data_IF_580189006898
#
_entry.id   IF_580189006898
#
_cell.length_a   1.000
_cell.length_b   1.000
_cell.length_c   1.000
_cell.angle_alpha   90.00
_cell.angle_beta   90.00
_cell.angle_gamma   90.00
#
_symmetry.space_group_name_H-M   'P 1'
#
loop_
_entity.id
_entity.type
_entity.pdbx_description
1 polymer ?
#
# COMPACT_ATOMS: atom_id res chain seq x y z
N UNK A 1 -9.51 -1.15 -1.02
CA UNK A 1 -9.08 -1.35 -2.27
C UNK A 1 -8.53 -2.39 -2.98
N UNK A 2 -8.85 -3.40 -3.36
CA UNK A 2 -7.94 -4.44 -3.21
C UNK A 2 -6.54 -4.11 -4.16
N UNK A 3 -5.64 -5.32 -3.97
CA UNK A 3 -4.45 -5.69 -4.44
C UNK A 3 -4.56 -5.54 -6.10
N UNK A 4 -5.78 -6.14 -6.86
CA UNK A 4 -6.25 -6.15 -8.30
C UNK A 4 -6.38 -4.71 -8.71
N UNK A 5 -7.52 -4.00 -7.61
CA UNK A 5 -7.93 -2.33 -8.30
C UNK A 5 -6.53 -1.82 -7.96
N UNK A 6 -5.38 -1.54 -6.84
CA UNK A 6 -4.38 -1.17 -7.12
C UNK A 6 -3.54 -0.86 -8.24
N UNK A 7 -3.23 -2.27 -8.83
CA UNK A 7 -2.46 -2.44 -9.88
C UNK A 7 -3.27 -1.92 -11.45
N UNK A 8 -4.93 -1.85 -11.40
CA UNK A 8 -5.62 -1.79 -12.85
C UNK A 8 -4.83 0.03 -12.38
N UNK A 9 -5.48 0.74 -11.21
CA UNK A 9 -4.95 2.25 -11.22
C UNK A 9 -4.19 2.33 -11.62
N UNK A 10 -2.86 1.91 -11.35
CA UNK A 10 -1.36 2.26 -11.77
C UNK A 10 -1.20 2.22 -13.33
N UNK A 11 -1.62 1.29 -13.58
CA UNK A 11 -1.61 0.96 -15.22
C UNK A 11 -2.71 2.33 -15.66
N UNK A 12 -3.79 2.46 -14.98
CA UNK A 12 -4.24 3.54 -16.32
C UNK A 12 -3.88 4.91 -15.81
N UNK A 13 -2.91 5.25 -14.46
CA UNK A 13 -2.40 6.51 -14.39
C UNK A 13 -1.31 6.29 -15.28
N UNK A 14 -0.40 5.04 -15.47
CA UNK A 14 0.71 5.21 -16.45
C UNK A 14 0.10 5.37 -17.58
N UNK A 15 -1.19 4.80 -18.80
CA UNK A 15 -2.00 5.51 -19.64
C UNK A 15 -2.18 6.51 -19.92
N UNK A 16 -2.18 7.91 -19.03
CA UNK A 16 -2.37 9.31 -19.02
C UNK A 16 -3.62 9.39 -18.76
N UNK A 17 -4.33 8.63 -17.35
CA UNK A 17 -5.53 9.08 -17.29
C UNK A 17 -5.52 9.68 -15.85
N UNK A 18 -6.14 10.76 -15.60
CA UNK A 18 -6.32 11.43 -14.44
C UNK A 18 -6.80 10.90 -13.51
N UNK A 19 -6.23 11.38 -12.25
CA UNK A 19 -6.92 10.76 -10.71
C UNK A 19 -8.20 10.90 -10.60
N UNK A 20 -9.13 11.90 -11.32
CA UNK A 20 -10.28 12.29 -11.39
C UNK A 20 -11.01 10.95 -11.82
N UNK A 21 -10.59 10.44 -13.35
CA UNK A 21 -11.60 9.91 -13.85
C UNK A 21 -11.13 8.65 -13.26
N UNK A 22 -9.73 8.15 -12.70
CA UNK A 22 -9.48 6.75 -11.67
C UNK A 22 -10.37 7.01 -10.39
N UNK A 23 -10.82 8.16 -9.97
CA UNK A 23 -11.53 7.83 -8.63
C UNK A 23 -13.00 7.39 -8.64
N UNK A 24 -13.69 8.33 -10.37
CA UNK A 24 -15.08 7.81 -10.53
C UNK A 24 -15.17 6.34 -10.85
N UNK A 25 -14.05 5.76 -11.58
CA UNK A 25 -14.06 4.46 -11.69
C UNK A 25 -14.13 3.54 -10.51
N UNK A 26 -13.52 3.54 -9.93
CA UNK A 26 -12.96 2.62 -8.47
C UNK A 26 -14.22 3.47 -7.60
N UNK A 27 -14.80 4.80 -7.41
CA UNK A 27 -15.72 4.75 -6.72
C UNK A 27 -15.06 5.42 -5.09
N UNK A 28 -13.45 5.85 -5.29
CA UNK A 28 -12.65 6.52 -4.45
C UNK A 28 -12.66 7.60 -4.23
N UNK A 29 -12.03 8.69 -3.02
CA UNK A 29 -11.21 9.38 -3.01
C UNK A 29 -10.76 9.92 -3.47
N UNK A 30 -10.19 11.15 -4.61
CA UNK A 30 -9.12 11.34 -5.17
C UNK A 30 -7.94 11.46 -4.55
N UNK A 31 -7.73 11.53 -3.19
CA UNK A 31 -7.01 11.82 -2.26
C UNK A 31 -6.19 10.09 -1.94
N UNK A 32 -7.10 9.24 -1.57
CA UNK A 32 -6.95 7.92 -1.49
C UNK A 32 -5.81 7.62 -2.76
N UNK A 33 -5.90 7.76 -4.06
CA UNK A 33 -5.54 6.84 -5.28
C UNK A 33 -3.91 8.16 -4.77
N UNK A 34 -4.47 8.91 -5.10
CA UNK A 34 -2.76 10.47 -4.66
C UNK A 34 -2.39 9.87 -3.68
N UNK A 35 -2.19 9.37 -2.74
CA UNK A 35 -1.30 8.99 -1.56
C UNK A 35 -1.01 7.72 -1.32
N UNK A 36 -1.99 7.06 -1.86
CA UNK A 36 -1.61 5.10 -2.16
C UNK A 36 -0.73 4.99 -3.25
N UNK A 37 -1.10 5.20 -4.90
CA UNK A 37 -0.49 4.65 -5.89
C UNK A 37 -0.29 5.81 -6.30
N UNK A 38 0.18 6.83 -6.31
CA UNK A 38 1.18 8.23 -6.90
C UNK A 38 2.37 7.99 -5.99
N UNK A 39 1.98 8.51 -4.75
CA UNK A 39 3.42 8.84 -3.58
C UNK A 39 3.85 7.80 -3.27
N UNK A 40 3.09 6.55 -2.90
CA UNK A 40 3.82 4.98 -2.51
C UNK A 40 4.24 4.95 -3.68
N UNK A 41 3.83 4.76 -4.68
CA UNK A 41 4.19 3.46 -5.57
C UNK A 41 5.53 4.13 -6.57
N UNK A 42 5.72 5.59 -6.04
CA UNK A 42 7.02 6.29 -6.86
C UNK A 42 7.86 5.92 -5.97
N UNK A 43 7.73 6.25 -4.96
CA UNK A 43 9.03 5.79 -3.46
C UNK A 43 9.11 4.46 -3.76
N UNK A 44 8.03 3.50 -3.43
CA UNK A 44 8.84 1.81 -3.07
C UNK A 44 8.27 0.90 -4.15
N UNK A 45 7.79 1.21 -5.14
CA UNK A 45 7.34 0.60 -6.62
C UNK A 45 7.03 -0.52 -6.02
N UNK A 46 6.22 -0.65 -4.88
CA UNK A 46 4.60 -1.97 -4.71
C UNK A 46 3.31 -1.21 -4.32
N UNK A 47 2.34 -1.86 -4.75
CA UNK A 47 1.15 -2.20 -4.25
C UNK A 47 0.49 -2.59 -3.10
N UNK A 48 1.50 -3.23 -2.41
CA UNK A 48 1.70 -4.37 -0.98
C UNK A 48 1.29 -3.21 -0.23
N UNK A 49 0.67 -3.70 0.65
CA UNK A 49 0.07 -2.74 2.44
C UNK A 49 1.85 -3.31 2.90
N UNK A 50 2.07 -2.21 3.91
CA UNK A 50 3.10 -2.34 4.44
C UNK A 50 2.96 -3.56 5.89
N UNK A 51 3.04 -4.68 6.42
CA UNK A 51 2.96 -4.75 7.76
C UNK A 51 2.78 -4.17 8.84
N UNK A 52 1.49 -4.27 9.45
CA UNK A 52 1.23 -3.69 10.73
C UNK A 52 2.78 -3.67 11.64
N UNK A 53 3.26 -2.90 12.18
CA UNK A 53 4.25 -3.04 13.71
C UNK A 53 3.56 -3.53 14.43
N UNK A 54 3.60 -4.93 15.04
CA UNK A 54 2.69 -5.97 16.40
C UNK A 54 3.63 -4.97 17.18
N UNK A 55 2.58 -4.92 18.54
CA UNK A 55 3.35 -4.71 19.70
C UNK A 55 4.55 -5.93 19.85
N UNK A 56 5.55 -4.95 20.33
CA UNK A 56 6.82 -5.47 20.55
C UNK A 56 6.88 -6.42 21.80
N UNK A 57 7.40 -8.02 21.52
CA UNK A 57 7.31 -8.96 22.77
C UNK A 57 8.05 -8.25 24.07
N UNK A 58 7.37 -8.00 25.38
CA UNK A 58 7.96 -7.81 26.41
C UNK A 58 9.31 -8.77 26.71
N UNK A 59 9.89 -10.09 26.50
CA UNK A 59 10.49 -10.53 26.20
C UNK A 59 11.71 -10.10 25.75
N UNK A 60 12.70 -10.05 25.83
CA UNK A 60 14.28 -9.38 24.70
C UNK A 60 14.49 -10.58 24.14
N UNK A 61 14.59 -10.29 23.01
CA UNK A 61 15.19 -11.39 21.84
C UNK A 61 16.34 -12.54 22.47
N UNK A 62 17.17 -12.06 23.33
CA UNK A 62 18.17 -12.73 24.45
C UNK A 62 17.55 -13.63 25.19
N UNK A 63 16.54 -13.51 25.58
CA UNK A 63 15.53 -14.76 26.65
C UNK A 63 14.96 -15.75 26.07
N UNK A 64 14.39 -15.83 24.94
CA UNK A 64 14.09 -16.62 23.56
C UNK A 64 14.88 -17.53 23.13
N UNK A 65 16.24 -17.73 23.38
CA UNK A 65 17.16 -18.45 22.48
C UNK A 65 17.25 -19.71 24.10
N UNK A 66 16.67 -19.88 25.20
CA UNK A 66 16.86 -21.26 26.05
C UNK A 66 15.27 -21.43 26.30
N UNK A 67 15.25 -22.68 25.38
CA UNK A 67 14.44 -23.76 24.74
C UNK A 67 15.16 -25.08 24.36
N UNK A 68 15.80 -25.82 24.77
CA UNK A 68 16.25 -26.96 23.99
C UNK A 68 14.79 -27.79 24.00
#
# INVERSE_FOLDING_TARGET
MTMYQRDITIRMLQGGATLSEVATKFGRAPSTIHRLLYVKFSTTTTTCDRPRSGRPSILLALQKKIKY
#
